data_IF_828762796798
#
_entry.id   IF_828762796798
#
_cell.length_a   1.000
_cell.length_b   1.000
_cell.length_c   1.000
_cell.angle_alpha   90.00
_cell.angle_beta   90.00
_cell.angle_gamma   90.00
#
_symmetry.space_group_name_H-M   'P 1'
#
loop_
_entity.id
_entity.type
_entity.pdbx_description
1 polymer ?
#
# COMPACT_ATOMS: atom_id res chain seq x y z
N UNK A 1 14.80 5.49 1.47
CA UNK A 1 14.27 6.50 0.66
C UNK A 1 12.44 5.94 0.63
N UNK A 2 12.07 6.51 0.76
CA UNK A 2 10.70 5.73 0.61
C UNK A 2 9.94 6.09 -0.81
N UNK A 3 9.89 4.95 -1.77
CA UNK A 3 9.74 4.94 -2.91
C UNK A 3 8.00 5.20 -2.94
N UNK A 4 7.42 6.42 -3.98
CA UNK A 4 6.42 6.71 -4.20
C UNK A 4 5.89 5.74 -5.23
N UNK A 5 5.38 5.28 -5.31
CA UNK A 5 4.89 4.23 -6.78
C UNK A 5 3.38 5.08 -7.18
N UNK A 6 3.06 5.33 -8.87
CA UNK A 6 1.92 5.95 -9.19
C UNK A 6 1.32 4.40 -9.82
N UNK A 7 -0.04 4.68 -9.51
CA UNK A 7 -0.93 3.21 -10.00
C UNK A 7 -1.98 3.96 -10.88
N UNK A 8 -2.21 3.48 -12.40
CA UNK A 8 -3.26 3.64 -12.81
C UNK A 8 -5.03 2.95 -11.92
N UNK A 9 -5.97 3.74 -11.95
CA UNK A 9 -6.53 3.52 -11.20
C UNK A 9 -7.74 3.96 -12.45
N UNK A 10 -9.18 3.26 -12.79
CA UNK A 10 -10.20 3.31 -13.55
C UNK A 10 -11.70 3.70 -12.29
N UNK A 11 -11.80 5.04 -12.45
CA UNK A 11 -13.11 5.32 -11.64
C UNK A 11 -13.80 5.31 -12.84
N UNK A 12 -15.38 4.30 -12.35
CA UNK A 12 -16.36 4.62 -13.20
C UNK A 12 -17.93 5.33 -12.19
N UNK A 13 -18.38 6.03 -12.58
CA UNK A 13 -19.74 6.95 -11.97
C UNK A 13 -21.00 5.58 -12.08
N UNK A 14 -21.62 5.27 -10.75
CA UNK A 14 -22.99 3.93 -11.24
C UNK A 14 -23.67 4.59 -10.93
N UNK A 15 -24.97 5.05 -12.03
CA UNK A 15 -26.33 5.40 -11.56
C UNK A 15 -27.04 4.48 -11.14
N UNK A 16 -27.84 4.43 -9.58
CA UNK A 16 -28.64 3.14 -9.32
C UNK A 16 -29.65 3.78 -8.99
N UNK A 17 -31.23 3.71 -9.67
CA UNK A 17 -32.30 4.04 -8.54
C UNK A 17 -32.36 5.73 -8.05
N UNK A 18 -31.73 6.25 -8.73
CA UNK A 18 -31.38 8.20 -8.74
C UNK A 18 -30.32 8.62 -8.06
N UNK A 19 -29.66 7.43 -7.72
CA UNK A 19 -28.32 7.87 -7.22
C UNK A 19 -26.91 7.31 -7.78
N UNK A 20 -26.32 8.30 -7.55
CA UNK A 20 -24.83 8.22 -8.19
C UNK A 20 -23.59 7.47 -6.87
N UNK A 21 -22.91 6.60 -7.26
CA UNK A 21 -22.26 5.93 -6.48
C UNK A 21 -20.86 6.04 -7.50
N UNK A 22 -19.90 5.90 -6.51
CA UNK A 22 -18.35 5.57 -8.00
C UNK A 22 -17.53 3.87 -7.49
N UNK A 23 -17.29 3.56 -8.43
CA UNK A 23 -16.49 2.41 -8.18
C UNK A 23 -15.15 2.41 -8.65
N UNK A 24 -14.09 2.09 -8.15
CA UNK A 24 -12.55 2.23 -8.43
C UNK A 24 -12.12 0.83 -8.37
N UNK A 25 -11.34 0.59 -9.35
CA UNK A 25 -10.60 -0.17 -9.92
C UNK A 25 -9.02 0.01 -10.18
N UNK A 26 -8.30 -0.97 -10.35
CA UNK A 26 -7.15 -1.20 -10.44
C UNK A 26 -6.87 -2.16 -11.71
N UNK A 27 -6.54 -0.96 -13.31
CA UNK A 27 -6.18 -2.20 -14.15
C UNK A 27 -5.41 -3.40 -13.90
N UNK A 28 -5.20 -4.63 -14.29
CA UNK A 28 -4.37 -5.65 -14.34
C UNK A 28 -4.45 -6.55 -12.45
N UNK A 29 -5.56 -6.17 -12.05
CA UNK A 29 -5.76 -6.29 -10.56
C UNK A 29 -6.97 -6.40 -10.25
N UNK A 30 -8.01 -7.18 -11.35
CA UNK A 30 -9.49 -6.97 -11.21
C UNK A 30 -9.81 -7.42 -9.93
N UNK A 31 -9.44 -8.37 -8.65
CA UNK A 31 -9.55 -8.20 -7.37
C UNK A 31 -9.96 -7.07 -6.55
N UNK A 32 -9.23 -5.75 -6.90
CA UNK A 32 -8.93 -4.64 -6.03
C UNK A 32 -10.16 -3.91 -6.46
N UNK A 33 -11.30 -3.99 -5.93
CA UNK A 33 -12.23 -2.96 -6.28
C UNK A 33 -12.60 -2.46 -5.06
N UNK A 34 -12.82 -1.35 -4.78
CA UNK A 34 -13.03 -0.04 -4.00
C UNK A 34 -14.91 0.45 -4.36
N UNK A 35 -15.57 0.57 -3.94
CA UNK A 35 -16.92 1.85 -3.93
C UNK A 35 -16.98 2.81 -3.18
N UNK A 36 -17.22 3.86 -3.78
CA UNK A 36 -18.07 4.67 -2.42
C UNK A 36 -19.40 5.48 -2.61
N UNK A 37 -19.74 6.66 -2.12
CA UNK A 37 -20.67 7.33 -2.26
C UNK A 37 -19.95 8.53 -2.94
N UNK A 38 -18.90 8.93 -2.97
CA UNK A 38 -18.34 10.31 -3.62
C UNK A 38 -16.93 9.21 -4.43
N UNK A 39 -16.98 10.24 -5.11
CA UNK A 39 -15.68 10.02 -6.04
C UNK A 39 -14.43 9.66 -5.50
N UNK A 40 -14.10 11.00 -3.99
CA UNK A 40 -13.09 11.15 -2.95
C UNK A 40 -12.97 10.04 -2.01
N UNK A 41 -14.25 9.08 -1.67
CA UNK A 41 -14.35 8.03 -0.75
C UNK A 41 -13.88 6.55 -1.81
N UNK A 42 -14.39 6.49 -3.18
CA UNK A 42 -13.43 5.27 -3.20
C UNK A 42 -12.39 5.60 -3.60
N UNK A 43 -11.65 6.74 -4.34
CA UNK A 43 -10.23 6.92 -4.35
C UNK A 43 -9.09 6.68 -3.02
N UNK A 44 -10.17 6.84 -1.90
CA UNK A 44 -9.20 6.56 -0.58
C UNK A 44 -9.82 5.73 -0.55
N UNK A 45 -10.48 4.42 -0.19
CA UNK A 45 -10.81 2.97 -0.18
C UNK A 45 -9.88 2.39 -1.34
N UNK A 46 -9.82 2.94 -2.54
CA UNK A 46 -8.78 1.29 -3.55
C UNK A 46 -7.12 2.15 -2.87
N UNK A 47 -7.00 3.36 -2.87
CA UNK A 47 -5.71 3.61 -1.90
C UNK A 47 -4.88 2.90 -0.62
N UNK A 48 -6.10 2.27 -0.22
CA UNK A 48 -5.83 1.53 1.11
C UNK A 48 -5.73 0.27 0.63
N UNK A 49 -6.52 -0.23 -0.18
CA UNK A 49 -6.55 -1.20 -0.72
C UNK A 49 -5.28 -1.49 -1.31
N UNK A 50 -5.07 -0.72 -2.45
CA UNK A 50 -3.65 -1.24 -2.99
C UNK A 50 -2.29 -0.99 -2.46
N UNK A 51 -2.67 -0.18 -1.23
CA UNK A 51 -1.38 0.21 -0.05
C UNK A 51 -1.16 -1.23 0.45
N UNK A 52 -1.52 -1.87 0.45
CA UNK A 52 -1.62 -3.31 1.17
C UNK A 52 -1.16 -4.43 0.48
N UNK A 53 -1.49 -4.38 -0.62
CA UNK A 53 -0.24 -4.72 -1.75
C UNK A 53 0.86 -4.50 -1.97
N UNK A 54 1.49 -5.80 -0.83
CA UNK A 54 2.99 -5.59 -0.79
C UNK A 54 4.44 -5.94 -2.20
N UNK A 55 3.32 -6.80 -2.87
CA UNK A 55 4.39 -7.54 -4.04
C UNK A 55 4.42 -7.46 -5.45
N UNK A 56 3.25 -6.22 -5.93
CA UNK A 56 3.06 -6.10 -7.52
C UNK A 56 3.46 -5.00 -7.23
N UNK A 57 4.62 -4.57 -9.05
CA UNK A 57 5.00 -3.40 -9.05
C UNK A 57 3.84 -3.16 -9.82
N UNK A 58 3.31 -1.78 -9.98
CA UNK A 58 2.50 -0.86 -10.41
C UNK A 58 2.70 -1.08 -11.93
N UNK A 59 0.86 -1.30 -12.88
CA UNK A 59 0.87 -1.67 -14.00
C UNK A 59 1.15 0.01 -14.63
N UNK A 60 1.97 -0.35 -15.70
CA UNK A 60 2.33 0.63 -16.73
C UNK A 60 1.19 1.17 -16.85
N UNK A 61 0.90 2.41 -17.43
CA UNK A 61 -0.04 3.35 -18.39
C UNK A 61 -0.10 3.18 -19.75
N UNK A 62 -1.30 2.87 -20.33
CA UNK A 62 -1.12 2.35 -21.55
C UNK A 62 -2.06 3.86 -21.99
N UNK A 63 -1.79 3.98 -23.24
CA UNK A 63 -2.00 5.51 -23.81
C UNK A 63 -3.21 5.34 -24.23
N UNK A 64 -4.04 4.06 -24.77
CA UNK A 64 -4.95 3.49 -25.15
C UNK A 64 -5.71 2.84 -24.40
N UNK A 65 -5.90 2.77 -23.34
CA UNK A 65 -6.76 2.30 -22.25
C UNK A 65 -8.22 2.24 -23.01
N UNK A 66 -9.30 1.22 -23.55
CA UNK A 66 -10.61 1.65 -23.62
C UNK A 66 -11.33 1.97 -22.18
N UNK A 67 -11.89 2.75 -22.36
CA UNK A 67 -12.81 3.61 -21.22
C UNK A 67 -13.83 3.21 -21.46
N UNK A 68 -15.22 3.04 -20.97
CA UNK A 68 -16.92 3.28 -21.11
C UNK A 68 -16.42 4.81 -20.77
N UNK A 69 -17.89 5.31 -21.76
CA UNK A 69 -18.33 6.80 -21.36
C UNK A 69 -18.37 7.40 -19.79
N UNK A 70 -18.73 6.28 -18.60
CA UNK A 70 -18.74 6.90 -17.44
C UNK A 70 -17.00 6.48 -16.57
N UNK A 71 -16.56 6.11 -17.69
CA UNK A 71 -15.02 5.68 -16.84
C UNK A 71 -13.92 7.13 -16.83
N UNK A 72 -12.98 7.09 -16.02
CA UNK A 72 -12.38 7.91 -16.01
C UNK A 72 -10.84 7.56 -15.34
N UNK A 73 -9.67 7.41 -16.15
CA UNK A 73 -8.52 6.97 -15.54
C UNK A 73 -7.83 8.07 -14.54
N UNK A 74 -7.27 7.77 -13.25
CA UNK A 74 -6.75 8.47 -12.33
C UNK A 74 -5.40 8.06 -12.36
N UNK A 75 -4.66 9.21 -12.02
CA UNK A 75 -3.10 8.63 -11.55
C UNK A 75 -3.15 8.27 -10.08
N UNK A 76 -2.93 7.33 -9.26
CA UNK A 76 -2.96 7.20 -7.84
C UNK A 76 -1.59 7.08 -7.18
N UNK A 77 -1.23 8.01 -6.50
CA UNK A 77 -0.26 8.16 -5.81
C UNK A 77 -0.30 7.32 -4.62
N UNK A 78 1.10 6.04 -4.73
CA UNK A 78 0.73 5.40 -3.12
C UNK A 78 2.20 4.99 -2.61
N UNK A 79 2.45 5.16 -0.99
CA UNK A 79 3.55 5.12 -0.42
C UNK A 79 3.47 3.21 -0.21
N UNK A 80 4.01 2.55 -0.38
CA UNK A 80 3.65 0.95 -0.06
C UNK A 80 4.11 0.77 1.29
N UNK A 81 3.25 0.42 2.22
CA UNK A 81 3.77 -0.05 3.21
C UNK A 81 3.97 -1.21 3.49
N UNK A 82 5.45 -1.50 4.74
CA UNK A 82 6.10 -2.33 4.45
C UNK A 82 4.91 -3.47 4.85
N UNK A 83 5.17 -4.96 4.73
CA UNK A 83 4.12 -6.28 4.49
C UNK A 83 4.27 -6.32 6.19
N UNK A 84 3.20 -6.02 6.83
CA UNK A 84 2.70 -6.63 8.24
C UNK A 84 3.50 -7.92 8.10
N UNK A 85 4.41 -8.05 9.37
CA UNK A 85 4.92 -9.12 9.24
C UNK A 85 4.05 -10.80 9.60
N UNK A 86 3.30 -11.09 8.75
CA UNK A 86 2.69 -12.16 8.82
C UNK A 86 2.78 -13.32 9.81
N UNK A 87 3.69 -13.26 10.31
CA UNK A 87 4.24 -14.08 11.94
C UNK A 87 5.41 -13.95 12.35
N UNK A 88 5.78 -13.50 13.33
CA UNK A 88 6.86 -13.38 14.40
C UNK A 88 7.68 -14.33 14.43
N UNK A 89 8.69 -14.57 14.18
CA UNK A 89 9.57 -16.00 14.69
C UNK A 89 10.34 -15.43 16.23
N UNK A 90 10.39 -16.14 16.70
CA UNK A 90 11.36 -15.44 18.27
C UNK A 90 12.73 -15.68 17.62
N UNK A 91 13.57 -15.06 17.62
CA UNK A 91 15.20 -15.48 17.67
C UNK A 91 16.16 -14.89 18.93
N UNK A 92 17.08 -15.94 18.82
CA UNK A 92 17.90 -15.86 20.58
C UNK A 92 19.23 -15.01 19.78
N UNK A 93 19.69 -13.84 20.17
CA UNK A 93 20.53 -13.18 19.70
C UNK A 93 21.33 -12.60 20.98
N UNK A 94 22.98 -12.45 20.84
CA UNK A 94 23.54 -11.74 21.89
C UNK A 94 24.04 -10.24 20.99
N UNK A 95 23.57 -9.65 22.19
CA UNK A 95 24.03 -8.42 21.68
C UNK A 95 25.00 -7.70 23.25
N UNK A 96 25.36 -6.53 22.89
CA UNK A 96 26.40 -5.83 24.53
C UNK A 96 25.20 -5.31 25.17
N UNK A 97 25.75 -5.32 25.99
CA UNK A 97 25.41 -5.38 27.70
C UNK A 97 24.68 -3.62 28.16
N UNK A 98 25.45 -2.82 27.46
CA UNK A 98 25.26 -1.55 27.37
C UNK A 98 24.62 -1.06 26.79
N UNK A 99 24.21 -2.02 25.19
CA UNK A 99 22.69 -1.42 24.58
C UNK A 99 21.68 -2.22 24.64
N UNK A 100 21.59 -3.24 25.31
CA UNK A 100 20.10 -3.56 26.17
C UNK A 100 19.92 -2.81 27.22
N UNK A 101 20.66 -2.49 28.12
CA UNK A 101 20.03 -1.78 29.28
C UNK A 101 19.68 0.04 28.66
N UNK A 102 20.44 0.43 27.39
CA UNK A 102 20.42 1.45 26.69
C UNK A 102 18.78 1.22 26.14
N UNK A 103 18.64 0.63 25.48
CA UNK A 103 16.84 -0.22 24.92
C UNK A 103 15.96 -0.18 25.98
N UNK A 104 16.10 -0.67 26.84
CA UNK A 104 15.57 -0.95 28.31
C UNK A 104 14.81 0.41 29.42
N UNK A 105 15.85 1.27 28.97
CA UNK A 105 15.73 2.59 29.31
C UNK A 105 14.76 3.75 28.87
N UNK A 106 15.52 3.29 27.41
CA UNK A 106 14.36 4.18 26.71
C UNK A 106 13.40 3.39 25.95
N UNK A 107 12.28 2.38 26.71
CA UNK A 107 11.61 1.59 26.10
C UNK A 107 11.64 1.09 24.93
N UNK A 108 12.30 0.83 24.15
CA UNK A 108 13.04 0.82 22.60
C UNK A 108 12.36 -0.77 22.61
N UNK A 109 11.87 -0.81 21.50
CA UNK A 109 11.14 -2.41 20.93
C UNK A 109 12.30 -2.68 19.87
N UNK A 110 13.40 -3.76 20.62
CA UNK A 110 14.44 -4.35 19.88
C UNK A 110 14.09 -4.94 19.08
N UNK A 111 13.06 -6.17 18.86
CA UNK A 111 12.25 -6.53 17.93
C UNK A 111 12.15 -5.64 16.40
N UNK A 112 11.40 -4.66 16.64
CA UNK A 112 10.95 -4.26 15.58
C UNK A 112 12.58 -3.18 14.76
N UNK A 113 13.31 -2.72 16.28
CA UNK A 113 14.47 -2.13 15.60
C UNK A 113 15.71 -2.57 14.95
N UNK A 114 15.33 -4.44 15.24
CA UNK A 114 16.48 -5.14 14.10
C UNK A 114 15.56 -5.56 12.90
N UNK A 115 13.75 -5.55 12.91
CA UNK A 115 13.23 -5.69 11.98
C UNK A 115 13.72 -5.08 10.82
N UNK A 116 13.41 -3.45 11.32
CA UNK A 116 13.75 -2.43 10.28
C UNK A 116 15.37 -2.34 9.82
N UNK A 117 15.95 -2.59 10.76
CA UNK A 117 17.83 -2.36 10.07
C UNK A 117 18.05 -3.41 9.29
N UNK A 118 17.48 -4.55 9.42
CA UNK A 118 17.36 -5.88 8.29
C UNK A 118 16.86 -5.24 6.63
N UNK A 119 15.87 -5.10 7.19
CA UNK A 119 14.77 -4.58 6.01
C UNK A 119 15.76 -3.12 5.28
N UNK A 120 16.23 -2.31 5.85
CA UNK A 120 16.87 -1.63 5.27
C UNK A 120 18.53 -2.37 5.04
N UNK A 121 19.07 -2.66 4.90
CA UNK A 121 20.19 -3.57 4.83
C UNK A 121 20.10 -4.21 3.47
N UNK A 122 18.84 -4.79 3.32
CA UNK A 122 18.92 -5.41 1.89
C UNK A 122 18.45 -4.13 1.10
N UNK A 123 17.75 -3.29 1.44
CA UNK A 123 17.73 -1.91 0.45
C UNK A 123 18.74 -1.25 0.03
N UNK A 124 20.11 -1.93 0.84
CA UNK A 124 21.48 -0.90 0.20
C UNK A 124 22.42 -2.13 -0.43
N UNK A 125 20.97 -3.42 -0.61
CA UNK A 125 22.07 -4.25 -1.64
C UNK A 125 21.80 -3.89 -2.96
#
# INVERSE_FOLDING_TARGET
MTTRQVWPVIIAALVQEGRTSFRATVPGLPDVVAQGQTFGEALQKIRQAVTRLTVTPPVEFQQDWPLASNEQLVALVVTPQPALPTKGVRRNISIPSDLDDWARLNRINVSRVTTNALRQLQALN
#
